data_IF_053123241780
#
_entry.id   IF_053123241780
#
_cell.length_a   1.000
_cell.length_b   1.000
_cell.length_c   1.000
_cell.angle_alpha   90.00
_cell.angle_beta   90.00
_cell.angle_gamma   90.00
#
_symmetry.space_group_name_H-M   'P 1'
#
loop_
_entity.id
_entity.type
_entity.pdbx_description
1 polymer ?
#
# COMPACT_ATOMS: atom_id res chain seq x y z
N UNK A 1 17.74 -11.47 7.66
CA UNK A 1 16.65 -10.28 7.24
C UNK A 1 17.00 -9.55 5.70
N UNK A 2 16.64 -9.64 4.78
CA UNK A 2 16.97 -8.70 3.82
C UNK A 2 16.08 -7.28 3.65
N UNK A 3 17.15 -6.14 4.08
CA UNK A 3 16.72 -4.71 3.73
C UNK A 3 17.00 -3.76 2.89
N UNK A 4 16.22 -2.95 2.32
CA UNK A 4 16.29 -2.05 1.18
C UNK A 4 15.83 -0.40 1.65
N UNK A 5 16.76 0.74 1.44
CA UNK A 5 15.99 1.70 1.27
C UNK A 5 16.79 2.59 0.23
N UNK A 6 15.10 4.05 -0.18
CA UNK A 6 15.04 4.73 -1.19
C UNK A 6 14.81 5.86 -0.54
N UNK A 7 15.04 7.49 -0.50
CA UNK A 7 14.55 8.42 -0.36
C UNK A 7 13.60 9.20 -1.39
N UNK A 8 12.59 9.84 -1.56
CA UNK A 8 12.22 10.53 -2.14
C UNK A 8 11.72 11.78 -1.45
N UNK A 9 11.94 13.00 -2.40
CA UNK A 9 11.42 14.60 -2.01
C UNK A 9 10.12 14.73 -2.94
N UNK A 10 9.19 14.95 -2.68
CA UNK A 10 8.08 15.76 -2.84
C UNK A 10 7.51 16.85 -2.77
N UNK A 11 7.63 17.45 -3.58
CA UNK A 11 7.54 19.51 -4.08
C UNK A 11 5.93 19.86 -3.54
N UNK A 12 5.72 19.30 -2.95
CA UNK A 12 3.81 19.43 -2.28
C UNK A 12 3.70 19.79 -0.88
N UNK A 13 2.97 20.53 -0.54
CA UNK A 13 2.95 21.01 0.77
C UNK A 13 2.35 19.98 1.80
N UNK A 14 2.18 19.66 3.30
CA UNK A 14 2.07 18.30 3.91
C UNK A 14 0.64 18.21 3.92
N UNK A 15 -0.76 18.63 3.23
CA UNK A 15 -1.84 18.83 3.46
C UNK A 15 -2.51 17.52 2.42
N UNK A 16 -1.33 18.00 0.53
CA UNK A 16 -1.94 17.52 -0.24
C UNK A 16 -0.81 16.32 -0.33
N UNK A 17 0.19 15.82 0.19
CA UNK A 17 0.82 14.69 0.59
C UNK A 17 -0.15 13.48 0.70
N UNK A 18 -0.53 14.11 2.10
CA UNK A 18 -1.55 13.37 3.13
C UNK A 18 -2.42 12.71 2.58
N UNK A 19 -3.36 13.99 1.72
CA UNK A 19 -4.59 14.05 1.22
C UNK A 19 -4.34 12.35 -0.19
N UNK A 20 -3.28 12.96 -0.69
CA UNK A 20 -2.77 12.03 -1.51
C UNK A 20 -2.59 10.47 -1.06
N UNK A 21 -2.00 10.37 -0.37
CA UNK A 21 -1.88 9.62 0.71
C UNK A 21 -2.84 8.34 1.37
N UNK A 22 -3.85 9.23 1.77
CA UNK A 22 -5.18 8.67 2.37
C UNK A 22 -5.94 8.01 1.11
N UNK A 23 -5.85 8.58 -0.26
CA UNK A 23 -6.27 8.41 -1.33
C UNK A 23 -5.67 7.79 -2.94
N UNK A 24 -5.01 6.92 -2.33
CA UNK A 24 -3.73 7.20 -3.21
C UNK A 24 -4.17 6.04 -4.44
N UNK A 25 -5.15 5.67 -4.25
CA UNK A 25 -5.77 4.62 -5.02
C UNK A 25 -7.53 4.61 -5.46
N UNK A 26 -8.09 4.59 -6.57
CA UNK A 26 -6.86 4.23 -7.51
C UNK A 26 -6.19 5.39 -8.30
N UNK A 27 -5.14 4.64 -9.10
CA UNK A 27 -4.17 5.21 -9.86
C UNK A 27 -3.74 4.26 -10.92
N UNK A 28 -3.52 4.78 -11.89
CA UNK A 28 -2.60 4.46 -13.16
C UNK A 28 -1.42 3.32 -13.10
N UNK A 29 -0.42 3.72 -12.08
CA UNK A 29 0.37 3.07 -11.75
C UNK A 29 0.29 1.68 -10.67
N UNK A 30 -0.61 1.66 -9.95
CA UNK A 30 -0.99 0.39 -8.99
C UNK A 30 -2.37 -0.02 -9.55
N UNK A 31 -2.46 -0.75 -10.46
CA UNK A 31 -3.24 -1.57 -11.32
C UNK A 31 -3.39 -2.68 -10.44
N UNK A 32 -2.36 -3.16 -10.26
CA UNK A 32 -2.75 -4.70 -9.45
C UNK A 32 -3.40 -4.63 -7.90
N UNK A 33 -3.49 -3.31 -7.05
CA UNK A 33 -4.15 -3.16 -6.21
C UNK A 33 -5.67 -3.40 -6.88
N UNK A 34 -6.64 -4.24 -6.28
CA UNK A 34 -7.94 -4.41 -6.12
C UNK A 34 -8.81 -3.81 -4.96
N UNK A 35 -8.43 -3.81 -3.76
CA UNK A 35 -9.31 -2.71 -2.71
C UNK A 35 -8.41 -2.31 -1.83
N UNK A 36 -9.00 -1.42 -1.12
CA UNK A 36 -8.44 -0.86 -0.23
C UNK A 36 -9.41 -0.22 1.11
N UNK A 37 -9.48 -1.08 2.49
CA UNK A 37 -10.09 -0.67 3.64
C UNK A 37 -9.59 0.01 4.42
N UNK A 38 -10.39 0.99 5.46
CA UNK A 38 -10.15 1.15 6.54
C UNK A 38 -10.91 -0.03 7.51
N UNK A 39 -9.87 -0.48 8.54
CA UNK A 39 -10.52 -1.49 9.78
C UNK A 39 -10.55 -0.88 11.01
N UNK A 40 -9.57 0.24 11.30
CA UNK A 40 -10.16 0.61 12.27
C UNK A 40 -8.92 2.25 11.87
N UNK A 41 -9.32 3.21 12.72
CA UNK A 41 -9.17 4.28 13.02
C UNK A 41 -9.23 5.33 14.37
N UNK A 42 -8.02 6.12 15.11
CA UNK A 42 -8.68 6.64 16.05
C UNK A 42 -7.61 7.09 16.42
N UNK A 43 -7.57 8.51 17.28
CA UNK A 43 -6.46 9.41 17.87
C UNK A 43 -5.87 9.10 19.37
N UNK A 44 -4.71 9.32 18.97
CA UNK A 44 -3.70 9.52 20.11
C UNK A 44 -3.17 10.74 20.66
N UNK A 45 -3.45 11.47 21.55
CA UNK A 45 -3.28 13.30 21.34
C UNK A 45 -3.55 13.42 19.96
N UNK A 46 -2.26 14.26 19.32
CA UNK A 46 -2.03 15.10 18.03
C UNK A 46 -2.13 14.04 16.65
N UNK A 47 -2.01 12.47 17.25
CA UNK A 47 -1.58 11.65 15.79
C UNK A 47 -2.98 11.10 15.88
N UNK A 48 -3.02 10.59 14.40
CA UNK A 48 -4.09 9.65 13.50
C UNK A 48 -3.67 8.27 13.74
N UNK A 49 -4.10 7.27 14.52
CA UNK A 49 -3.30 6.08 13.56
C UNK A 49 -4.37 5.34 12.72
N UNK A 50 -4.04 4.56 12.06
CA UNK A 50 -5.34 4.12 10.73
C UNK A 50 -4.74 2.37 10.45
N UNK A 51 -5.17 1.70 10.68
CA UNK A 51 -5.48 0.26 9.96
C UNK A 51 -5.87 -0.08 9.02
N UNK A 52 -5.26 -0.54 7.91
CA UNK A 52 -5.85 -0.52 6.61
C UNK A 52 -5.79 -1.90 6.27
N UNK A 53 -6.10 -2.49 5.28
CA UNK A 53 -6.27 -3.88 4.21
C UNK A 53 -6.16 -3.37 2.81
N UNK A 54 -5.24 -3.78 2.31
CA UNK A 54 -5.04 -3.64 0.85
C UNK A 54 -4.87 -5.17 0.08
N UNK A 55 -5.68 -5.36 -0.77
CA UNK A 55 -6.13 -6.49 -1.55
C UNK A 55 -5.19 -6.10 -2.94
N UNK A 56 -4.50 -7.11 -3.30
CA UNK A 56 -3.41 -7.24 -4.42
C UNK A 56 -3.51 -8.11 -5.08
N UNK A 57 -3.47 -8.45 -6.50
CA UNK A 57 -3.47 -9.23 -7.43
C UNK A 57 -1.92 -9.41 -7.85
N UNK A 58 -0.95 -10.77 -7.29
CA UNK A 58 0.00 -11.04 -7.39
C UNK A 58 0.49 -12.40 -7.96
N UNK A 59 1.37 -12.65 -9.24
CA UNK A 59 1.74 -13.99 -9.61
C UNK A 59 2.88 -14.24 -8.98
N UNK A 60 3.48 -15.65 -8.73
CA UNK A 60 4.44 -16.33 -7.86
C UNK A 60 5.37 -16.12 -9.22
N UNK A 61 6.49 -15.75 -8.94
CA UNK A 61 7.17 -16.20 -9.70
C UNK A 61 7.41 -16.80 -10.61
N UNK A 62 8.29 -17.38 -11.54
CA UNK A 62 7.95 -18.47 -12.74
C UNK A 62 8.57 -19.67 -12.29
N UNK A 63 9.30 -19.50 -11.83
CA UNK A 63 10.26 -21.19 -10.97
C UNK A 63 9.29 -21.53 -9.48
N UNK A 64 8.42 -20.84 -8.89
CA UNK A 64 7.41 -21.18 -8.08
C UNK A 64 6.08 -21.19 -8.78
N UNK A 65 5.50 -21.48 -10.12
CA UNK A 65 4.30 -21.87 -10.67
C UNK A 65 3.96 -23.44 -10.47
N UNK A 66 5.18 -24.14 -10.18
CA UNK A 66 4.63 -25.85 -10.12
C UNK A 66 4.04 -25.79 -8.82
N UNK A 67 4.69 -24.96 -7.66
CA UNK A 67 3.85 -25.22 -6.62
C UNK A 67 2.90 -24.70 -6.38
N UNK A 68 2.56 -23.85 -7.09
CA UNK A 68 1.01 -23.26 -7.10
C UNK A 68 0.15 -24.31 -7.63
N UNK A 69 0.29 -25.71 -8.30
CA UNK A 69 -0.70 -26.65 -8.98
C UNK A 69 -0.67 -27.27 -8.03
N UNK A 70 -0.63 -27.60 -7.03
CA UNK A 70 -1.04 -28.66 -5.68
C UNK A 70 -1.32 -27.79 -4.31
N UNK A 71 -1.92 -26.68 -4.71
CA UNK A 71 -2.29 -26.49 -3.48
C UNK A 71 -4.21 -25.68 -3.49
#
# INVERSE_FOLDING_TARGET
MKSYCTNCILKFNWDQVTSAFWRRYPNPFSRHVLTEDVVDRYFVGDKLFTKKIVTKTSSPPRWAERVKKHI
#
